data_IF_583753472768
#
_entry.id   IF_583753472768
#
_cell.length_a   1.000
_cell.length_b   1.000
_cell.length_c   1.000
_cell.angle_alpha   90.00
_cell.angle_beta   90.00
_cell.angle_gamma   90.00
#
_symmetry.space_group_name_H-M   'P 1'
#
loop_
_entity.id
_entity.type
_entity.pdbx_description
1 polymer ?
#
# COMPACT_ATOMS: atom_id res chain seq x y z
N UNK A 1 3.07 41.84 -46.41
CA UNK A 1 1.97 41.51 -45.75
C UNK A 1 2.24 40.76 -43.78
N UNK A 2 1.97 41.07 -43.19
CA UNK A 2 1.92 40.28 -41.82
C UNK A 2 0.89 39.19 -41.81
N UNK A 3 1.21 37.88 -41.74
CA UNK A 3 0.31 36.72 -41.61
C UNK A 3 1.05 36.29 -39.59
N UNK A 4 -0.08 36.47 -38.63
CA UNK A 4 0.08 36.00 -37.74
C UNK A 4 -0.03 34.36 -37.48
N UNK A 5 0.89 33.69 -37.07
CA UNK A 5 0.93 32.23 -36.25
C UNK A 5 1.27 32.25 -35.24
N UNK A 6 -0.32 32.61 -34.23
CA UNK A 6 -0.12 32.60 -32.53
C UNK A 6 0.27 31.37 -32.03
N UNK A 7 1.37 31.16 -31.57
CA UNK A 7 1.87 29.93 -30.38
C UNK A 7 0.90 29.45 -29.60
N UNK A 8 0.37 28.77 -29.58
CA UNK A 8 -0.56 28.56 -28.55
C UNK A 8 0.33 27.31 -27.37
N UNK A 9 0.32 28.60 -26.34
CA UNK A 9 0.95 28.75 -25.22
C UNK A 9 0.66 27.21 -24.13
N UNK A 10 0.93 25.42 -23.80
CA UNK A 10 1.14 24.79 -22.98
C UNK A 10 1.09 25.85 -21.68
N UNK A 11 -0.11 25.71 -20.65
CA UNK A 11 -0.13 26.47 -19.45
C UNK A 11 -0.44 25.11 -18.61
N UNK A 12 0.33 24.88 -17.44
CA UNK A 12 0.02 23.72 -16.38
C UNK A 12 -1.42 24.10 -15.71
N UNK A 13 -2.72 24.15 -15.52
CA UNK A 13 -3.29 24.55 -14.47
C UNK A 13 -3.08 23.80 -13.44
N UNK A 14 -2.00 24.40 -12.47
CA UNK A 14 -1.75 24.31 -10.82
C UNK A 14 -2.96 25.48 -10.11
N UNK A 15 -4.12 25.22 -9.90
CA UNK A 15 -4.86 26.37 -9.87
C UNK A 15 -5.16 25.65 -7.80
N UNK A 16 -3.98 26.24 -7.06
CA UNK A 16 -4.65 25.83 -5.64
C UNK A 16 -4.91 27.32 -5.13
N UNK A 17 -6.24 27.32 -4.74
CA UNK A 17 -6.14 28.47 -3.42
C UNK A 17 -7.64 28.04 -2.85
N UNK A 18 -8.15 27.80 -1.73
CA UNK A 18 -9.05 27.87 -1.02
C UNK A 18 -10.65 28.02 -1.73
N UNK A 19 -11.38 26.63 -2.36
CA UNK A 19 -12.89 26.90 -2.81
C UNK A 19 -13.33 26.20 -0.96
N UNK A 20 -14.61 27.50 -0.51
CA UNK A 20 -15.39 26.99 0.64
C UNK A 20 -15.80 25.14 0.66
N UNK A 21 -15.70 24.81 1.70
CA UNK A 21 -16.32 22.91 1.62
C UNK A 21 -17.48 23.35 1.90
N UNK A 22 -17.87 23.14 0.27
CA UNK A 22 -19.51 23.06 0.29
C UNK A 22 -19.57 21.54 -0.34
N UNK A 23 -20.77 21.44 0.87
CA UNK A 23 -21.28 19.83 0.89
C UNK A 23 -20.95 18.85 -0.45
N UNK A 24 -19.61 18.43 -0.60
CA UNK A 24 -19.79 17.04 -1.71
C UNK A 24 -20.96 16.15 -1.35
N UNK A 25 -21.44 16.14 -1.60
CA UNK A 25 -22.44 14.91 -1.90
C UNK A 25 -21.19 14.64 -3.17
N UNK A 26 -21.21 12.92 -3.14
CA UNK A 26 -19.84 12.59 -3.82
C UNK A 26 -21.26 11.97 -4.85
N UNK A 27 -21.35 12.61 -5.74
CA UNK A 27 -22.27 12.66 -6.95
C UNK A 27 -21.91 10.87 -7.58
N UNK A 28 -22.88 10.04 -7.11
CA UNK A 28 -22.47 9.01 -7.01
C UNK A 28 -22.83 8.69 -8.21
N UNK A 29 -21.74 9.05 -9.65
CA UNK A 29 -21.68 8.49 -11.29
C UNK A 29 -22.04 6.89 -10.90
N UNK A 30 -24.01 6.79 -11.63
CA UNK A 30 -24.51 5.56 -11.82
C UNK A 30 -23.34 4.56 -12.18
N UNK A 31 -23.37 3.90 -12.08
CA UNK A 31 -22.58 2.41 -11.85
C UNK A 31 -22.60 2.00 -13.38
N UNK A 32 -23.94 2.18 -13.88
CA UNK A 32 -25.17 1.80 -15.03
C UNK A 32 -23.94 2.72 -16.33
N UNK A 33 -23.52 4.06 -16.12
CA UNK A 33 -23.00 4.86 -17.10
C UNK A 33 -21.48 4.51 -17.15
N UNK A 34 -20.90 4.08 -16.02
CA UNK A 34 -19.17 2.96 -16.73
C UNK A 34 -19.62 1.69 -17.17
N UNK A 35 -20.72 1.14 -16.85
CA UNK A 35 -20.59 -0.41 -17.49
C UNK A 35 -20.85 0.41 -18.83
N UNK A 36 -21.64 0.96 -19.27
CA UNK A 36 -22.08 1.10 -20.79
C UNK A 36 -20.95 1.76 -21.48
N UNK A 37 -20.00 2.45 -20.86
CA UNK A 37 -18.73 2.85 -21.46
C UNK A 37 -18.19 1.83 -21.77
N UNK A 38 -17.62 0.93 -20.71
CA UNK A 38 -17.28 -0.49 -20.88
C UNK A 38 -17.52 -1.24 -21.35
N UNK A 39 -18.87 -1.60 -22.01
CA UNK A 39 -19.44 -2.23 -22.30
C UNK A 39 -18.76 -2.20 -24.48
N UNK A 40 -18.16 -3.63 -24.29
CA UNK A 40 -17.25 -4.15 -25.69
C UNK A 40 -15.73 -4.49 -24.68
N UNK A 41 -14.70 -3.73 -24.02
CA UNK A 41 -14.02 -3.77 -23.26
C UNK A 41 -13.51 -5.27 -22.86
N UNK A 42 -14.57 -6.56 -22.96
CA UNK A 42 -14.17 -7.80 -22.59
C UNK A 42 -13.71 -7.88 -21.23
N UNK A 43 -12.57 -8.54 -21.14
CA UNK A 43 -11.84 -9.17 -19.53
C UNK A 43 -10.86 -7.52 -19.23
N UNK A 44 -10.95 -6.65 -20.17
CA UNK A 44 -10.10 -5.36 -19.28
C UNK A 44 -11.47 -4.78 -18.80
N UNK A 45 -12.26 -4.38 -19.00
CA UNK A 45 -13.61 -4.11 -17.89
C UNK A 45 -13.01 -4.41 -16.99
N UNK A 46 -12.72 -5.85 -16.29
CA UNK A 46 -12.38 -6.23 -14.66
C UNK A 46 -11.37 -5.13 -14.51
N UNK A 47 -10.14 -5.44 -15.27
CA UNK A 47 -8.85 -4.69 -15.12
C UNK A 47 -9.25 -2.98 -14.35
N UNK A 48 -10.11 -2.48 -15.67
CA UNK A 48 -10.09 -0.89 -15.22
C UNK A 48 -11.30 -0.71 -14.64
N UNK A 49 -12.02 -1.27 -13.80
CA UNK A 49 -12.72 -1.38 -12.69
C UNK A 49 -12.09 -1.39 -11.42
N UNK A 50 -11.36 -2.76 -11.33
CA UNK A 50 -10.24 -2.49 -10.15
C UNK A 50 -9.31 -1.50 -10.22
N UNK A 51 -8.82 -0.94 -11.55
CA UNK A 51 -8.28 0.64 -11.31
C UNK A 51 -8.80 1.25 -10.68
N UNK A 52 -9.85 1.94 -10.97
CA UNK A 52 -10.71 2.86 -10.65
C UNK A 52 -11.20 2.92 -9.17
N UNK A 53 -11.23 1.45 -8.21
CA UNK A 53 -11.49 1.04 -7.02
C UNK A 53 -10.50 1.59 -6.35
N UNK A 54 -9.46 1.09 -6.77
CA UNK A 54 -7.90 1.01 -6.19
C UNK A 54 -7.45 2.87 -5.94
N UNK A 55 -7.70 3.89 -7.23
CA UNK A 55 -7.64 4.94 -7.41
C UNK A 55 -8.59 5.49 -6.04
N UNK A 56 -10.02 5.36 -6.02
CA UNK A 56 -11.08 5.58 -4.99
C UNK A 56 -10.71 5.13 -3.60
N UNK A 57 -9.81 4.13 -3.55
CA UNK A 57 -9.44 3.65 -2.06
C UNK A 57 -8.10 4.59 -1.82
N UNK A 58 -7.36 4.87 -2.26
CA UNK A 58 -6.10 5.77 -2.22
C UNK A 58 -6.96 7.21 -1.72
N UNK A 59 -7.33 8.04 -2.53
CA UNK A 59 -8.11 9.29 -2.51
C UNK A 59 -8.69 8.85 -0.84
N UNK A 60 -9.76 7.79 -0.50
CA UNK A 60 -10.27 7.93 0.29
C UNK A 60 -9.34 7.75 2.01
N UNK A 61 -8.40 6.96 1.55
CA UNK A 61 -7.46 7.01 2.73
C UNK A 61 -6.60 7.78 3.33
N UNK A 62 -6.22 8.64 1.81
CA UNK A 62 -5.46 9.98 1.89
C UNK A 62 -6.65 11.55 2.74
N UNK A 63 -7.86 11.38 2.47
CA UNK A 63 -8.87 12.36 2.45
C UNK A 63 -8.98 12.15 4.09
N UNK A 64 -9.75 10.50 4.53
CA UNK A 64 -9.95 10.30 6.07
C UNK A 64 -9.57 10.08 6.99
N UNK A 65 -7.99 9.51 6.75
CA UNK A 65 -7.11 9.21 8.02
C UNK A 65 -5.64 9.65 6.55
N UNK A 66 -5.23 10.95 6.99
CA UNK A 66 -4.29 11.86 6.41
C UNK A 66 -2.61 11.80 7.30
N UNK A 67 -2.96 11.58 8.70
CA UNK A 67 -1.80 11.23 9.56
C UNK A 67 -1.31 9.57 8.87
N UNK A 68 -2.81 8.52 8.66
CA UNK A 68 -1.66 7.69 8.51
C UNK A 68 -1.42 7.38 7.11
N UNK A 69 -1.84 7.83 6.00
CA UNK A 69 -1.79 8.27 5.03
C UNK A 69 -0.02 8.81 4.49
N UNK A 70 0.26 9.83 5.32
CA UNK A 70 1.47 10.05 5.55
C UNK A 70 2.49 9.18 6.04
N UNK A 71 2.29 8.07 6.83
CA UNK A 71 3.12 6.88 7.32
C UNK A 71 2.98 5.84 6.52
N UNK A 72 1.79 5.50 5.84
CA UNK A 72 1.68 4.37 4.90
C UNK A 72 1.08 4.79 3.40
N UNK A 73 1.37 4.82 2.36
CA UNK A 73 1.25 5.15 1.14
C UNK A 73 1.52 4.19 0.36
N UNK A 74 0.90 4.51 -1.15
CA UNK A 74 1.35 3.64 -2.19
C UNK A 74 2.53 3.76 -2.75
N UNK A 75 3.35 4.65 -2.37
CA UNK A 75 4.76 5.06 -2.63
C UNK A 75 5.76 4.54 -1.54
N UNK A 76 5.48 3.78 -0.43
CA UNK A 76 6.18 2.98 0.80
C UNK A 76 5.58 1.92 1.18
N UNK A 77 4.88 1.74 0.48
CA UNK A 77 4.49 0.08 1.36
C UNK A 77 5.06 -1.11 0.61
N UNK A 78 5.32 -1.88 1.61
CA UNK A 78 6.11 -3.13 1.48
C UNK A 78 4.62 -3.82 0.96
N UNK A 79 5.58 -4.52 -0.27
CA UNK A 79 4.99 -6.11 -0.77
C UNK A 79 5.59 -7.09 -0.68
N UNK A 80 4.98 -8.31 -0.33
CA UNK A 80 5.05 -9.57 0.01
C UNK A 80 5.19 -10.47 -1.10
N UNK A 81 6.02 -10.83 -1.28
CA UNK A 81 5.62 -12.06 -2.77
C UNK A 81 6.04 -13.73 -2.34
N UNK A 82 5.67 -13.98 -2.94
CA UNK A 82 5.69 -15.68 -2.80
C UNK A 82 7.35 -15.89 -2.99
N UNK A 83 7.76 -17.27 -2.32
CA UNK A 83 8.56 -17.67 -2.35
C UNK A 83 9.27 -18.56 -3.25
N UNK A 84 8.77 -18.78 -4.23
CA UNK A 84 9.60 -19.28 -5.64
C UNK A 84 9.71 -17.97 -6.26
N UNK A 85 9.03 -16.92 -6.18
CA UNK A 85 9.26 -15.79 -7.24
C UNK A 85 10.38 -14.95 -6.61
N UNK A 86 11.54 -15.59 -5.73
CA UNK A 86 12.35 -14.95 -5.25
C UNK A 86 14.00 -15.32 -6.01
N UNK A 87 14.82 -14.36 -6.54
CA UNK A 87 15.90 -14.59 -7.09
C UNK A 87 17.07 -15.07 -5.68
N UNK A 88 17.57 -15.81 -6.74
CA UNK A 88 18.40 -16.58 -5.65
C UNK A 88 19.67 -15.92 -5.00
N UNK A 89 19.67 -14.33 -5.23
CA UNK A 89 20.08 -13.44 -4.58
C UNK A 89 19.44 -13.06 -3.06
N UNK A 90 17.72 -13.09 -3.82
CA UNK A 90 16.97 -12.14 -2.79
C UNK A 90 16.44 -13.89 -1.50
N UNK A 91 16.73 -14.87 -1.72
CA UNK A 91 16.46 -15.80 -0.95
C UNK A 91 17.34 -16.22 0.18
N UNK A 92 18.88 -15.86 -0.34
CA UNK A 92 20.23 -16.15 0.14
C UNK A 92 19.76 -14.80 0.82
N UNK A 93 19.81 -13.46 1.04
CA UNK A 93 19.19 -12.16 1.99
C UNK A 93 18.06 -12.88 2.93
N UNK A 94 17.28 -13.10 2.92
CA UNK A 94 15.94 -13.31 3.73
C UNK A 94 16.65 -14.69 4.76
N UNK A 95 17.61 -15.81 4.13
CA UNK A 95 18.04 -16.46 5.12
C UNK A 95 19.03 -16.35 6.02
N UNK A 96 19.84 -15.27 5.33
CA UNK A 96 21.34 -14.71 6.12
C UNK A 96 20.04 -13.31 7.11
N UNK A 97 19.33 -13.12 7.06
CA UNK A 97 18.69 -12.42 7.72
C UNK A 97 18.03 -12.80 9.08
N UNK A 98 17.47 -14.17 8.70
CA UNK A 98 16.92 -15.45 9.49
C UNK A 98 17.89 -15.89 10.44
N UNK A 99 18.95 -16.47 9.62
CA UNK A 99 20.37 -16.32 10.72
C UNK A 99 21.13 -15.45 11.58
N UNK A 100 20.53 -14.47 10.94
CA UNK A 100 21.29 -13.20 11.78
C UNK A 100 20.21 -13.14 13.32
N UNK A 101 19.33 -13.32 13.30
CA UNK A 101 18.55 -13.60 14.28
C UNK A 101 18.52 -14.66 15.66
N UNK A 102 18.73 -15.77 15.02
CA UNK A 102 19.40 -16.81 15.42
C UNK A 102 21.15 -16.36 16.48
N UNK A 103 21.53 -15.40 16.35
CA UNK A 103 23.12 -15.05 16.78
C UNK A 103 22.88 -13.50 17.53
N UNK A 104 21.84 -12.98 17.25
CA UNK A 104 21.51 -11.55 18.03
C UNK A 104 20.88 -11.94 19.61
N UNK A 105 21.28 -11.38 20.46
CA UNK A 105 20.83 -12.02 22.20
C UNK A 105 19.46 -11.60 22.72
N UNK A 106 18.78 -12.77 23.06
CA UNK A 106 17.32 -12.35 23.32
C UNK A 106 17.11 -11.30 23.87
N UNK A 107 15.40 -10.55 23.34
CA UNK A 107 15.02 -9.78 24.51
C UNK A 107 14.10 -9.99 25.48
N UNK A 108 13.66 -11.00 25.36
CA UNK A 108 12.78 -11.05 26.73
C UNK A 108 13.81 -11.05 27.87
N UNK A 109 13.31 -11.15 29.07
CA UNK A 109 13.55 -11.56 30.35
C UNK A 109 13.91 -12.53 30.21
N UNK A 110 15.01 -13.20 31.06
CA UNK A 110 15.37 -14.50 31.73
C UNK A 110 14.35 -15.11 32.85
N UNK A 111 13.10 -13.75 33.12
CA UNK A 111 13.02 -14.35 34.13
C UNK A 111 11.25 -15.20 33.97
N UNK A 112 11.11 -14.59 32.76
CA UNK A 112 9.64 -14.86 31.61
C UNK A 112 10.34 -16.39 30.80
N UNK A 113 11.46 -16.25 30.37
CA UNK A 113 11.67 -17.23 29.04
C UNK A 113 13.61 -17.51 29.64
N UNK A 114 13.69 -18.34 30.79
CA UNK A 114 15.20 -18.51 30.80
C UNK A 114 15.86 -19.51 29.41
N UNK A 115 15.41 -20.34 28.50
CA UNK A 115 15.41 -20.72 27.59
C UNK A 115 15.79 -20.20 26.24
N UNK A 116 15.43 -18.71 26.28
CA UNK A 116 15.76 -17.84 25.44
C UNK A 116 17.03 -17.57 24.90
N UNK A 117 17.95 -17.82 23.83
CA UNK A 117 19.12 -17.86 23.98
C UNK A 117 19.17 -16.51 22.79
N UNK A 118 18.49 -16.72 21.87
CA UNK A 118 18.75 -15.96 21.14
C UNK A 118 16.97 -14.69 20.18
N UNK A 119 17.17 -13.71 19.51
CA UNK A 119 16.29 -13.06 18.68
C UNK A 119 14.78 -14.25 18.27
N UNK A 120 15.56 -14.80 17.75
CA UNK A 120 14.77 -15.71 16.98
C UNK A 120 13.61 -16.45 18.20
N UNK A 121 14.10 -16.99 19.32
CA UNK A 121 13.67 -17.10 20.71
C UNK A 121 12.64 -16.76 21.03
N UNK A 122 12.68 -15.24 21.14
CA UNK A 122 11.80 -14.32 21.43
C UNK A 122 10.66 -14.44 20.62
N UNK A 123 10.49 -14.88 19.30
CA UNK A 123 9.29 -14.95 18.53
C UNK A 123 8.62 -16.36 19.04
N UNK A 124 9.05 -17.30 19.38
CA UNK A 124 8.74 -18.36 19.23
C UNK A 124 8.29 -18.75 20.74
N UNK A 125 9.00 -17.87 21.99
CA UNK A 125 8.22 -17.39 23.61
C UNK A 125 7.03 -16.85 23.43
N UNK A 126 7.16 -15.84 22.83
CA UNK A 126 5.70 -14.89 22.33
C UNK A 126 4.46 -15.74 21.70
N UNK A 127 4.98 -16.41 20.59
CA UNK A 127 3.68 -17.52 19.99
C UNK A 127 3.39 -18.79 21.02
N UNK A 128 4.12 -19.30 21.75
CA UNK A 128 4.03 -20.43 22.78
C UNK A 128 3.01 -19.74 23.81
N UNK A 129 3.64 -18.40 24.78
CA UNK A 129 2.77 -17.59 25.48
C UNK A 129 1.47 -17.54 25.03
N UNK A 130 1.10 -16.99 23.82
CA UNK A 130 0.30 -16.48 23.39
C UNK A 130 -1.10 -17.26 22.38
N UNK A 131 -0.88 -18.41 22.46
CA UNK A 131 -1.37 -19.41 21.56
C UNK A 131 -2.38 -19.96 21.77
N UNK A 132 -3.11 -19.32 23.02
CA UNK A 132 -4.15 -19.58 23.56
C UNK A 132 -5.84 -18.51 23.06
N UNK A 133 -4.75 -17.12 22.77
CA UNK A 133 -5.49 -16.04 22.97
C UNK A 133 -5.55 -15.61 21.56
N UNK A 134 -4.89 -16.13 20.27
CA UNK A 134 -4.63 -15.30 19.11
C UNK A 134 -5.21 -16.21 17.87
N UNK A 135 -6.34 -17.26 18.83
CA UNK A 135 -7.15 -17.87 17.13
C UNK A 135 -7.91 -17.31 16.59
#
# INVERSE_FOLDING_TARGET
MRGSFQAALLLPLALGNALPYEDKHFEKRSFDRVDDILAGLGSIKQDLMAGGAALNQQLYQAVQQPAQYKKCSPTNIQVRQEWSTFSKTEKKAYISAVQCLGKLPSKTSKETCPGCKNRYDDFVATHIQQSFNIQ
#
